data_IF_455257543465
#
_entry.id   IF_455257543465
#
_cell.length_a   1.000
_cell.length_b   1.000
_cell.length_c   1.000
_cell.angle_alpha   90.00
_cell.angle_beta   90.00
_cell.angle_gamma   90.00
#
_symmetry.space_group_name_H-M   'P 1'
#
loop_
_entity.id
_entity.type
_entity.pdbx_description
1 polymer ?
#
# COMPACT_ATOMS: atom_id res chain seq x y z
N UNK A 1 5.38 6.43 10.86
CA UNK A 1 4.81 7.00 12.51
C UNK A 1 4.21 8.78 12.04
N UNK A 2 3.12 9.01 13.05
CA UNK A 2 2.65 10.46 12.24
C UNK A 2 3.54 11.64 13.01
N UNK A 3 4.81 11.53 14.10
CA UNK A 3 5.64 12.62 13.93
C UNK A 3 7.46 11.98 13.90
N UNK A 4 7.53 11.76 12.57
CA UNK A 4 8.75 11.28 12.52
C UNK A 4 10.14 12.51 13.00
N UNK A 5 11.33 12.02 14.11
CA UNK A 5 11.91 12.83 14.36
C UNK A 5 13.71 12.19 14.72
N UNK A 6 13.49 10.99 13.44
CA UNK A 6 14.97 10.45 13.16
C UNK A 6 14.73 10.26 11.95
N UNK A 7 16.49 10.80 11.79
CA UNK A 7 16.91 10.98 10.45
C UNK A 7 16.43 9.81 9.00
N UNK A 8 15.90 8.33 9.16
CA UNK A 8 15.01 7.69 8.21
C UNK A 8 13.60 8.32 8.05
N UNK A 9 13.38 9.16 9.36
CA UNK A 9 11.58 9.83 9.12
C UNK A 9 11.29 8.07 9.44
N UNK A 10 11.66 7.02 9.96
CA UNK A 10 11.25 5.94 10.18
C UNK A 10 10.55 5.44 11.24
N UNK A 11 9.78 4.56 11.56
CA UNK A 11 9.85 3.65 12.66
C UNK A 11 9.10 2.15 12.40
N UNK A 12 9.94 1.46 13.18
CA UNK A 12 9.46 -0.27 12.57
C UNK A 12 7.58 -0.38 13.50
N UNK A 13 6.92 -0.48 12.52
CA UNK A 13 6.16 -1.25 13.00
C UNK A 13 5.75 -2.30 12.81
N UNK A 14 6.16 -3.11 11.61
CA UNK A 14 6.22 -4.43 11.42
C UNK A 14 7.18 -5.29 11.29
N UNK A 15 7.18 -6.30 10.78
CA UNK A 15 8.45 -7.02 10.30
C UNK A 15 9.39 -6.83 9.59
N UNK A 16 10.82 -6.14 10.54
CA UNK A 16 11.96 -5.71 9.94
C UNK A 16 12.34 -6.74 8.71
N UNK A 17 12.02 -8.10 8.73
CA UNK A 17 12.79 -8.97 7.66
C UNK A 17 11.62 -8.71 6.49
N UNK A 18 10.30 -8.58 6.73
CA UNK A 18 9.58 -8.27 5.71
C UNK A 18 10.05 -6.58 5.10
N UNK A 19 10.12 -5.54 5.48
CA UNK A 19 10.80 -4.45 5.29
C UNK A 19 11.83 -4.86 4.51
N UNK A 20 12.90 -4.94 4.82
CA UNK A 20 14.42 -5.40 4.05
C UNK A 20 13.68 -6.56 2.28
N UNK A 21 13.25 -7.35 3.05
CA UNK A 21 12.43 -7.58 2.15
C UNK A 21 12.00 -7.46 0.61
N UNK A 22 10.81 -5.89 1.18
CA UNK A 22 10.02 -5.26 0.16
C UNK A 22 11.03 -4.16 -0.38
N UNK A 23 12.66 -3.71 0.25
CA UNK A 23 13.46 -2.97 -0.36
C UNK A 23 14.86 -3.71 -1.63
N UNK A 24 14.66 -4.93 -1.08
CA UNK A 24 15.85 -6.08 -1.77
C UNK A 24 15.63 -6.84 -2.86
N UNK A 25 14.53 -7.53 -3.34
CA UNK A 25 13.74 -8.00 -3.65
C UNK A 25 13.45 -7.53 -5.24
N UNK A 26 13.46 -7.69 -6.21
CA UNK A 26 12.91 -7.65 -7.49
C UNK A 26 11.52 -7.34 -7.51
N UNK A 27 11.01 -6.35 -7.89
CA UNK A 27 9.57 -5.86 -8.03
C UNK A 27 8.46 -6.71 -9.17
N UNK A 28 7.72 -6.83 -9.39
CA UNK A 28 6.78 -6.66 -10.91
C UNK A 28 5.53 -5.82 -10.91
N UNK A 29 5.45 -5.83 -12.31
CA UNK A 29 4.50 -4.47 -13.03
C UNK A 29 4.58 -4.93 -14.49
N UNK A 30 3.92 -4.09 -15.07
CA UNK A 30 3.73 -4.11 -16.49
C UNK A 30 4.03 -2.69 -17.15
N UNK A 31 4.58 -2.38 -18.21
CA UNK A 31 5.55 -2.09 -18.55
C UNK A 31 4.82 -2.07 -20.34
N UNK A 32 4.19 -0.95 -21.03
CA UNK A 32 3.73 -1.81 -22.70
C UNK A 32 2.95 -2.55 -22.58
N UNK A 33 2.62 -2.80 -22.02
CA UNK A 33 1.18 -4.10 -21.66
C UNK A 33 2.11 -5.53 -21.46
N UNK A 34 3.28 -5.55 -20.62
CA UNK A 34 4.14 -6.87 -21.05
C UNK A 34 4.47 -6.37 -18.85
N UNK A 35 4.11 -8.22 -18.71
CA UNK A 35 4.75 -8.48 -16.93
C UNK A 35 6.22 -8.36 -17.41
N UNK A 36 6.78 -6.95 -16.43
CA UNK A 36 8.52 -6.37 -16.51
C UNK A 36 8.89 -7.00 -14.82
N UNK A 37 9.78 -7.18 -14.76
CA UNK A 37 10.93 -7.06 -13.42
C UNK A 37 10.81 -5.63 -13.28
N UNK A 38 10.72 -4.91 -12.44
CA UNK A 38 11.00 -3.65 -11.61
C UNK A 38 12.37 -3.05 -10.90
N UNK A 39 12.94 -2.61 -10.83
CA UNK A 39 14.30 -2.37 -10.00
C UNK A 39 13.68 -1.85 -8.23
N UNK A 40 13.97 -2.00 -7.36
CA UNK A 40 13.72 -2.04 -6.08
C UNK A 40 14.45 -0.56 -6.01
N UNK A 41 13.67 -0.13 -5.23
CA UNK A 41 14.01 1.69 -4.22
C UNK A 41 14.48 2.63 -6.22
N UNK A 42 13.43 1.94 -7.27
CA UNK A 42 13.89 2.71 -8.27
C UNK A 42 12.55 3.39 -8.64
N UNK A 43 12.24 4.36 -9.40
CA UNK A 43 11.16 4.93 -9.67
C UNK A 43 10.91 5.87 -8.91
N UNK A 44 11.88 6.70 -8.19
CA UNK A 44 11.51 7.74 -7.38
C UNK A 44 10.62 8.33 -7.81
N UNK A 45 9.16 9.25 -7.15
CA UNK A 45 8.10 10.16 -7.41
C UNK A 45 8.07 10.98 -6.29
N UNK A 46 8.24 12.34 -6.02
CA UNK A 46 7.46 13.22 -5.46
C UNK A 46 5.45 13.07 -5.25
N UNK A 47 5.30 13.16 -4.30
CA UNK A 47 3.94 12.71 -4.38
C UNK A 47 3.66 14.39 -2.94
N UNK A 48 2.38 14.76 -3.32
CA UNK A 48 1.84 15.89 -2.50
C UNK A 48 0.36 15.46 -1.68
N UNK A 49 0.37 15.79 -0.86
CA UNK A 49 -1.56 15.05 0.14
C UNK A 49 -1.03 15.90 1.00
N UNK A 50 -2.25 16.84 1.24
CA UNK A 50 -2.46 17.91 2.10
C UNK A 50 -1.64 18.76 2.50
N UNK A 51 -0.81 19.11 1.24
CA UNK A 51 0.10 20.10 1.55
C UNK A 51 1.67 19.51 2.06
N UNK A 52 1.14 18.17 2.64
CA UNK A 52 3.00 17.00 3.00
C UNK A 52 3.36 16.41 1.94
N UNK A 53 4.55 16.57 1.51
CA UNK A 53 5.63 15.80 0.69
C UNK A 53 5.40 14.58 0.95
N UNK A 54 5.30 13.47 0.12
CA UNK A 54 5.76 12.67 0.25
C UNK A 54 6.98 12.05 -1.07
N UNK A 55 7.64 10.63 -0.63
CA UNK A 55 8.48 10.07 -1.54
C UNK A 55 7.71 8.55 -2.12
N UNK A 56 7.98 8.52 -3.45
CA UNK A 56 7.16 6.86 -3.52
C UNK A 56 8.17 6.20 -4.53
N UNK A 57 8.76 4.77 -4.26
CA UNK A 57 9.42 4.01 -5.14
C UNK A 57 8.98 3.10 -5.09
N UNK A 58 9.90 2.38 -6.27
CA UNK A 58 8.96 0.49 -6.49
C UNK A 58 9.63 -0.32 -4.88
N UNK A 59 8.81 -1.25 -4.86
CA UNK A 59 8.98 -2.27 -3.78
C UNK A 59 8.16 -3.48 -3.58
N UNK A 60 9.10 -4.90 -3.41
CA UNK A 60 8.38 -5.79 -3.69
C UNK A 60 7.35 -6.32 -3.25
N UNK A 61 6.17 -7.19 -4.28
CA UNK A 61 5.54 -8.25 -2.92
C UNK A 61 3.91 -6.77 -3.12
N UNK A 62 3.70 -6.08 -3.44
CA UNK A 62 2.37 -5.36 -3.37
C UNK A 62 1.47 -5.28 -4.58
N UNK A 63 1.69 -6.17 -5.70
CA UNK A 63 0.48 -6.36 -6.58
C UNK A 63 -0.10 -7.59 -6.47
N UNK A 64 0.64 -9.04 -5.72
CA UNK A 64 -0.06 -10.16 -5.92
C UNK A 64 0.13 -10.62 -7.46
N UNK A 65 -1.38 -10.97 -7.50
CA UNK A 65 -1.73 -11.59 -8.82
C UNK A 65 -2.01 -9.92 -9.79
N UNK A 66 -2.35 -8.51 -9.09
CA UNK A 66 -2.76 -7.83 -10.23
C UNK A 66 -1.95 -7.81 -11.41
N UNK A 67 -0.85 -7.83 -11.53
CA UNK A 67 -0.30 -7.44 -12.80
C UNK A 67 0.16 -8.54 -13.72
N UNK A 68 -0.47 -9.97 -13.23
CA UNK A 68 -0.80 -11.31 -14.33
C UNK A 68 -2.18 -11.25 -14.54
N UNK A 69 -2.96 -10.98 -13.97
CA UNK A 69 -4.50 -10.87 -14.22
C UNK A 69 -4.79 -9.30 -15.13
N UNK A 70 -4.06 -8.23 -15.09
CA UNK A 70 -4.14 -7.60 -15.94
C UNK A 70 -3.13 -7.19 -17.17
N UNK A 71 -2.28 -7.77 -17.29
CA UNK A 71 -1.32 -8.03 -17.91
C UNK A 71 -2.41 -8.12 -19.72
N UNK A 72 -1.48 -6.97 -20.34
CA UNK A 72 -2.23 -6.85 -21.87
C UNK A 72 -3.46 -6.27 -22.00
N UNK A 73 -3.63 -5.67 -20.64
CA UNK A 73 -5.54 -4.96 -20.51
C UNK A 73 -5.08 -3.39 -20.08
N UNK A 74 -3.96 -3.28 -19.32
CA UNK A 74 -3.50 -1.98 -18.60
C UNK A 74 -2.18 -1.66 -20.27
N UNK A 75 -1.70 -0.79 -19.98
CA UNK A 75 0.26 -0.31 -20.57
C UNK A 75 0.58 -0.15 -19.28
N UNK A 76 0.45 0.12 -18.27
CA UNK A 76 1.41 0.23 -16.89
C UNK A 76 0.27 0.33 -15.99
N UNK A 77 0.99 -0.33 -15.11
CA UNK A 77 0.64 -0.79 -13.71
C UNK A 77 2.21 -1.02 -12.59
N UNK A 78 2.29 -0.37 -11.63
CA UNK A 78 2.98 -0.57 -10.52
C UNK A 78 2.64 -0.60 -9.44
N UNK A 79 3.59 -0.91 -8.18
CA UNK A 79 3.16 -1.13 -6.77
C UNK A 79 4.41 -0.17 -6.09
N UNK A 80 3.95 0.89 -5.25
CA UNK A 80 5.27 1.93 -4.93
C UNK A 80 4.42 2.11 -3.43
N UNK A 81 5.55 1.83 -2.43
CA UNK A 81 5.91 2.26 -0.70
C UNK A 81 6.11 3.93 -0.90
N UNK A 82 5.34 4.57 -0.26
CA UNK A 82 5.68 5.69 0.26
C UNK A 82 6.38 6.64 1.52
N UNK A 83 7.01 7.39 1.65
CA UNK A 83 8.11 7.11 2.80
C UNK A 83 7.88 8.65 2.63
N UNK A 84 8.62 9.46 3.80
CA UNK A 84 8.73 11.01 3.83
C UNK A 84 10.30 11.07 3.08
N UNK A 85 10.11 12.58 2.37
CA UNK A 85 11.34 12.91 2.39
C UNK A 85 12.38 12.41 2.41
N UNK A 86 13.83 12.01 1.51
CA UNK A 86 14.45 11.49 1.97
C UNK A 86 15.24 10.05 2.95
N UNK A 87 14.38 9.44 2.72
CA UNK A 87 14.15 7.90 3.17
C UNK A 87 14.76 6.86 1.98
N UNK A 88 14.62 7.06 1.22
CA UNK A 88 15.25 6.47 -0.10
C UNK A 88 16.49 6.50 -0.16
N UNK A 89 16.53 7.41 -0.15
CA UNK A 89 18.13 8.01 -0.64
C UNK A 89 19.16 7.22 0.41
N UNK A 90 18.64 7.32 1.80
CA UNK A 90 19.46 6.73 3.03
C UNK A 90 18.97 5.06 3.01
N UNK A 91 17.92 4.79 2.55
CA UNK A 91 18.03 2.84 2.34
C UNK A 91 19.14 2.58 1.06
N UNK A 92 18.92 3.47 -0.26
CA UNK A 92 19.82 2.78 -1.26
C UNK A 92 21.36 2.75 -0.62
N UNK A 93 22.01 3.79 0.20
CA UNK A 93 22.55 3.82 0.87
C UNK A 93 23.31 2.41 1.42
N UNK A 94 22.19 2.56 2.51
CA UNK A 94 22.24 0.88 3.27
C UNK A 94 22.52 -0.03 2.57
N UNK A 95 21.39 -0.38 1.45
CA UNK A 95 21.18 -1.38 0.65
C UNK A 95 22.13 -1.77 -0.79
N UNK A 96 22.67 -0.55 -1.36
CA UNK A 96 23.30 -0.53 -2.81
C UNK A 96 24.97 -0.40 -2.32
N UNK A 97 25.29 0.75 -1.79
CA UNK A 97 26.21 1.13 -1.56
C UNK A 97 27.20 0.80 -0.57
N UNK A 98 26.41 0.39 0.74
CA UNK A 98 27.07 -0.63 1.51
C UNK A 98 27.05 -1.78 1.46
N UNK A 99 26.59 -2.47 0.54
CA UNK A 99 25.78 -3.71 -0.19
C UNK A 99 24.76 -4.53 1.29
N UNK A 100 24.70 -3.42 2.15
CA UNK A 100 23.60 -4.44 3.27
C UNK A 100 22.52 -5.25 2.62
N UNK A 101 22.35 -5.28 1.27
CA UNK A 101 21.12 -6.00 0.67
C UNK A 101 22.01 -7.43 0.66
N UNK A 102 23.26 -7.51 0.86
CA UNK A 102 23.86 -8.88 0.48
C UNK A 102 23.86 -9.68 2.23
N UNK A 103 24.23 -8.79 2.97
CA UNK A 103 24.04 -8.50 4.65
C UNK A 103 22.76 -8.42 5.17
N UNK A 104 21.69 -8.66 4.94
CA UNK A 104 20.67 -8.57 5.43
C UNK A 104 20.04 -8.49 6.79
N UNK A 105 21.29 -9.30 7.23
CA UNK A 105 21.23 -10.21 9.05
C UNK A 105 21.78 -9.57 9.87
N UNK A 106 22.33 -8.26 9.50
CA UNK A 106 23.37 -7.17 9.94
C UNK A 106 22.71 -6.06 9.85
N UNK A 107 21.89 -5.82 8.41
CA UNK A 107 21.24 -4.41 8.15
C UNK A 107 19.90 -4.91 8.99
N UNK A 108 19.58 -5.68 9.29
CA UNK A 108 18.17 -5.97 10.25
C UNK A 108 18.54 -5.90 12.23
N UNK A 109 19.66 -6.17 12.33
CA UNK A 109 20.96 -5.46 13.75
C UNK A 109 20.64 -4.25 13.91
N UNK A 110 21.08 -4.03 12.72
CA UNK A 110 21.21 -2.35 12.81
C UNK A 110 19.79 -1.16 12.81
N UNK A 111 19.20 -1.88 11.87
CA UNK A 111 18.12 -1.05 12.15
C UNK A 111 17.49 -1.46 13.72
N UNK A 112 16.85 -2.50 14.10
CA UNK A 112 16.32 -3.09 15.16
C UNK A 112 17.32 -2.37 16.84
N UNK A 113 18.19 -2.24 16.48
CA UNK A 113 18.59 -1.36 17.21
C UNK A 113 18.44 0.05 17.49
N UNK A 114 18.18 0.66 16.10
CA UNK A 114 18.66 2.14 16.10
C UNK A 114 16.92 2.74 15.96
N UNK A 115 16.41 2.46 15.33
CA UNK A 115 14.91 2.40 15.03
C UNK A 115 14.13 1.89 16.36
N UNK A 116 13.37 3.01 16.95
CA UNK A 116 12.45 2.90 17.67
C UNK A 116 10.92 2.31 17.05
N UNK A 117 10.65 1.49 17.85
CA UNK A 117 9.00 0.84 17.82
C UNK A 117 7.89 2.38 17.83
N UNK A 118 6.50 2.50 17.82
CA UNK A 118 5.36 3.44 17.89
C UNK A 118 4.45 2.65 17.66
N UNK A 119 3.56 2.67 18.20
CA UNK A 119 1.64 2.59 18.15
C UNK A 119 1.22 3.82 16.94
N UNK A 120 2.17 4.57 17.30
CA UNK A 120 1.38 6.40 16.73
C UNK A 120 2.10 6.00 15.62
N UNK A 121 1.38 4.98 14.63
CA UNK A 121 1.61 5.45 12.58
C UNK A 121 0.24 5.84 12.10
N UNK A 122 0.81 5.90 10.70
CA UNK A 122 -0.50 5.97 9.88
C UNK A 122 0.13 5.18 8.68
N UNK A 123 -1.43 4.80 8.53
CA UNK A 123 -1.35 4.18 6.96
C UNK A 123 -1.97 5.18 5.99
N UNK A 124 -1.10 5.49 4.68
CA UNK A 124 -1.44 6.31 3.69
C UNK A 124 -1.35 5.22 2.67
N UNK A 125 -2.92 5.78 2.01
CA UNK A 125 -3.21 4.33 0.74
C UNK A 125 -3.37 5.32 -0.09
N UNK A 126 -2.73 5.43 -1.38
CA UNK A 126 -3.00 6.41 -2.51
C UNK A 126 -2.79 5.13 -3.69
N UNK A 127 -4.00 5.45 -4.34
CA UNK A 127 -3.90 4.96 -5.98
C UNK A 127 -4.77 5.54 -6.91
N UNK A 128 -3.93 5.51 -8.15
CA UNK A 128 -4.05 6.75 -9.29
C UNK A 128 -4.50 5.60 -10.75
N UNK A 129 -5.23 6.43 -11.25
CA UNK A 129 -6.06 5.47 -12.34
C UNK A 129 -6.03 6.44 -13.77
N UNK A 130 -5.27 6.32 -15.21
CA UNK A 130 -5.66 7.43 -15.95
C UNK A 130 -5.69 6.51 -17.30
N UNK A 131 -7.05 6.65 -18.04
CA UNK A 131 -7.39 6.32 -18.86
C UNK A 131 -8.26 6.98 -19.86
N UNK A 132 -9.05 6.51 -20.95
CA UNK A 132 -10.05 6.97 -22.03
C UNK A 132 -11.49 6.13 -21.43
N UNK A 133 -12.33 7.29 -20.90
CA UNK A 133 -14.22 7.00 -20.99
C UNK A 133 -14.46 8.05 -21.79
N UNK A 134 -15.78 7.58 -22.44
CA UNK A 134 -16.40 8.29 -23.93
C UNK A 134 -15.50 8.98 -24.72
N UNK A 135 -14.39 8.75 -24.70
CA UNK A 135 -13.32 9.43 -25.89
C UNK A 135 -12.42 10.39 -25.30
N UNK A 136 -12.68 10.63 -23.70
CA UNK A 136 -11.82 11.61 -22.90
C UNK A 136 -11.09 11.01 -21.95
N UNK A 137 -9.89 11.50 -21.75
CA UNK A 137 -9.02 10.87 -21.28
C UNK A 137 -8.90 11.56 -19.82
N UNK A 138 -9.17 10.98 -18.61
CA UNK A 138 -9.13 11.15 -17.55
C UNK A 138 -8.42 10.72 -16.46
N UNK A 139 -8.24 10.80 -15.12
CA UNK A 139 -6.94 10.39 -13.95
C UNK A 139 -8.05 10.74 -13.18
N UNK A 140 -8.16 9.79 -12.35
CA UNK A 140 -9.16 9.26 -11.11
C UNK A 140 -7.96 8.97 -9.82
N UNK A 141 -8.32 9.46 -9.03
CA UNK A 141 -7.02 9.63 -7.54
C UNK A 141 -7.93 9.36 -6.19
N UNK A 142 -7.53 8.37 -5.55
CA UNK A 142 -8.27 7.70 -4.28
C UNK A 142 -6.91 7.59 -3.51
N UNK A 143 -7.25 8.46 -2.38
CA UNK A 143 -6.86 8.43 -1.00
C UNK A 143 -7.39 8.31 0.14
N UNK A 144 -6.56 7.45 1.21
CA UNK A 144 -6.95 7.19 2.32
C UNK A 144 -6.40 7.45 3.23
N UNK A 145 -6.33 7.81 4.64
CA UNK A 145 -5.47 7.97 5.89
C UNK A 145 -6.13 7.44 7.17
N UNK A 146 -5.89 6.20 7.29
CA UNK A 146 -6.07 5.27 8.85
C UNK A 146 -5.16 5.67 9.41
N UNK A 147 -5.76 6.24 10.63
CA UNK A 147 -5.12 6.19 12.09
C UNK A 147 -5.13 5.02 13.19
N UNK A 148 -4.62 5.02 13.90
CA UNK A 148 -4.68 4.18 15.50
C UNK A 148 -6.37 4.62 15.88
N UNK A 149 -6.79 3.67 16.25
CA UNK A 149 -8.12 3.32 16.81
C UNK A 149 -8.12 2.65 17.85
N UNK A 150 -9.31 2.87 19.24
CA UNK A 150 -9.73 2.12 20.12
C UNK A 150 -10.58 1.33 19.67
N UNK A 151 -10.16 -0.30 20.21
CA UNK A 151 -11.17 -1.70 19.49
C UNK A 151 -10.86 -2.18 20.74
N UNK A 152 -12.28 -2.81 21.45
CA UNK A 152 -12.48 -3.62 22.71
C UNK A 152 -10.97 -3.10 23.66
N UNK A 153 -11.38 -1.82 23.54
CA UNK A 153 -10.71 -0.94 25.23
C UNK A 153 -9.20 -0.81 24.99
N UNK A 154 -8.65 -1.49 24.27
CA UNK A 154 -7.26 -1.28 23.70
C UNK A 154 -6.81 -0.55 22.48
N UNK A 155 -5.95 0.21 22.27
CA UNK A 155 -5.03 1.44 21.23
C UNK A 155 -4.58 0.18 20.69
N UNK A 156 -4.67 0.24 18.76
CA UNK A 156 -4.33 -0.37 17.88
C UNK A 156 -4.04 0.35 17.17
N UNK A 157 -2.67 0.27 16.54
CA UNK A 157 -1.94 0.99 15.69
C UNK A 157 -2.60 1.22 14.15
N UNK A 158 -2.69 1.99 13.30
CA UNK A 158 -3.19 1.94 12.07
C UNK A 158 -2.72 0.95 11.01
N UNK A 159 -1.64 0.26 11.20
CA UNK A 159 -1.01 -0.69 10.50
C UNK A 159 -1.60 -2.09 10.91
N UNK A 160 -1.64 -2.50 12.16
CA UNK A 160 -2.82 -3.43 12.92
C UNK A 160 -4.11 -3.67 12.34
N UNK A 161 -4.90 -2.27 12.41
CA UNK A 161 -6.06 -2.33 12.20
C UNK A 161 -6.17 -2.70 10.80
N UNK A 162 -5.40 -2.03 9.48
CA UNK A 162 -5.94 -2.28 8.19
C UNK A 162 -5.06 -3.81 8.03
N UNK A 163 -4.75 -4.50 8.47
CA UNK A 163 -3.76 -5.57 7.98
C UNK A 163 -5.27 -6.85 8.50
N UNK A 164 -5.27 -6.24 9.53
CA UNK A 164 -6.72 -7.05 10.52
C UNK A 164 -7.97 -7.18 9.74
N UNK A 165 -8.22 -5.77 9.69
CA UNK A 165 -9.35 -5.69 8.69
C UNK A 165 -9.54 -6.42 7.37
N UNK A 166 -8.19 -6.20 6.81
CA UNK A 166 -8.41 -6.63 5.23
C UNK A 166 -8.49 -8.32 5.33
N UNK A 167 -7.66 -8.84 6.30
CA UNK A 167 -8.19 -10.62 6.08
C UNK A 167 -9.38 -10.96 6.56
N UNK A 168 -9.89 -9.80 7.76
CA UNK A 168 -11.12 -10.11 8.42
C UNK A 168 -12.84 -10.26 7.46
N UNK A 169 -12.43 -8.87 6.42
CA UNK A 169 -13.42 -8.74 5.23
C UNK A 169 -13.58 -9.80 4.40
N UNK A 170 -12.01 -10.43 3.78
CA UNK A 170 -11.93 -11.62 2.85
C UNK A 170 -12.64 -12.55 3.44
N UNK A 171 -12.06 -13.19 4.78
CA UNK A 171 -12.63 -14.27 5.59
C UNK A 171 -14.33 -14.67 5.45
N UNK A 172 -14.23 -13.21 6.24
CA UNK A 172 -15.97 -13.15 5.98
C UNK A 172 -16.88 -13.28 4.88
N UNK A 173 -16.30 -12.62 3.86
CA UNK A 173 -17.39 -12.51 2.60
C UNK A 173 -16.80 -13.68 2.06
N UNK A 174 -15.60 -14.51 2.78
CA UNK A 174 -15.58 -16.02 1.88
C UNK A 174 -16.48 -16.80 2.26
N UNK A 175 -16.74 -16.59 3.86
CA UNK A 175 -17.78 -17.79 4.69
C UNK A 175 -18.79 -17.67 4.66
N UNK A 176 -19.66 -15.82 3.68
CA UNK A 176 -21.14 -15.99 3.53
C UNK A 176 -21.17 -16.73 2.06
N UNK A 177 -20.60 -16.75 1.30
CA UNK A 177 -20.42 -17.05 -0.03
C UNK A 177 -19.34 -18.51 -0.36
N UNK A 178 -19.43 -19.32 0.22
CA UNK A 178 -18.85 -20.64 0.27
C UNK A 178 -18.94 -21.24 -1.39
N UNK A 179 -19.73 -20.96 -1.74
CA UNK A 179 -20.19 -21.33 -3.69
C UNK A 179 -18.83 -20.65 -4.47
N UNK A 180 -18.66 -19.09 -4.05
CA UNK A 180 -18.38 -18.47 -5.18
C UNK A 180 -17.01 -18.43 -5.00
N UNK A 181 -16.41 -18.98 -3.73
CA UNK A 181 -14.77 -18.44 -4.13
C UNK A 181 -14.38 -19.78 -3.20
N UNK A 182 -13.66 -20.78 -4.14
CA UNK A 182 -13.46 -22.15 -4.48
C UNK A 182 -11.85 -22.12 -5.23
N UNK A 183 -11.12 -22.77 -4.48
CA UNK A 183 -9.67 -22.84 -4.91
C UNK A 183 -8.51 -21.37 -5.18
N UNK A 184 -7.97 -21.24 -6.05
CA UNK A 184 -7.32 -19.93 -5.87
C UNK A 184 -7.90 -18.50 -6.12
N UNK A 185 -8.17 -18.01 -5.56
CA UNK A 185 -9.16 -16.67 -5.51
C UNK A 185 -7.69 -15.61 -5.64
N UNK A 186 -7.93 -14.74 -6.49
CA UNK A 186 -6.94 -13.56 -6.73
C UNK A 186 -7.33 -12.72 -5.50
N UNK A 187 -7.11 -11.24 -4.95
CA UNK A 187 -7.24 -10.79 -4.90
C UNK A 187 -8.21 -9.38 -5.40
N UNK A 188 -8.29 -9.67 -6.69
CA UNK A 188 -9.47 -8.99 -7.83
C UNK A 188 -10.16 -9.37 -7.76
N UNK A 189 -10.88 -10.62 -7.18
CA UNK A 189 -12.16 -11.54 -7.41
C UNK A 189 -13.42 -10.84 -6.14
N UNK A 190 -12.52 -10.06 -5.18
CA UNK A 190 -13.03 -9.53 -4.29
C UNK A 190 -13.75 -8.11 -4.73
N UNK A 191 -14.80 -7.89 -4.89
CA UNK A 191 -15.71 -6.26 -5.11
C UNK A 191 -15.03 -5.26 -3.89
N UNK A 192 -14.56 -3.93 -4.59
CA UNK A 192 -14.35 -2.93 -3.22
C UNK A 192 -15.73 -2.67 -2.94
N UNK A 193 -16.71 -2.76 -3.13
CA UNK A 193 -17.83 -1.94 -2.35
C UNK A 193 -18.23 -3.24 -1.23
N UNK A 194 -18.62 -4.72 -1.66
CA UNK A 194 -18.26 -5.57 -0.62
C UNK A 194 -17.49 -5.71 0.87
N UNK A 195 -16.21 -5.20 0.48
CA UNK A 195 -14.65 -5.26 1.17
C UNK A 195 -15.38 -3.73 2.29
N UNK A 196 -15.52 -2.83 1.51
CA UNK A 196 -15.85 -1.54 2.49
C UNK A 196 -17.12 -1.47 3.19
N UNK A 197 -18.43 -2.21 2.28
CA UNK A 197 -19.60 -2.44 3.14
C UNK A 197 -19.61 -3.47 4.58
N UNK A 198 -18.36 -4.17 4.19
CA UNK A 198 -18.22 -4.62 5.09
C UNK A 198 -17.34 -4.80 6.66
N UNK A 199 -18.72 -5.03 8.14
CA UNK A 199 -18.37 -5.20 9.45
C UNK A 199 -16.49 -4.36 9.85
N UNK A 200 -15.92 -5.43 8.92
CA UNK A 200 -14.37 -5.12 9.00
C UNK A 200 -13.55 -4.50 8.17
N UNK A 201 -14.07 -4.19 7.51
CA UNK A 201 -13.44 -3.64 6.36
C UNK A 201 -13.98 -1.59 6.47
N UNK A 202 -14.68 -1.75 7.74
CA UNK A 202 -15.20 0.26 8.01
C UNK A 202 -14.24 0.99 8.05
N UNK A 203 -13.05 0.36 8.49
CA UNK A 203 -11.86 1.00 8.69
C UNK A 203 -11.08 2.23 7.13
N UNK A 204 -11.67 1.45 6.20
CA UNK A 204 -11.72 1.68 4.71
C UNK A 204 -12.31 2.58 4.60
N UNK A 205 -13.64 2.37 4.60
CA UNK A 205 -14.81 3.46 4.06
C UNK A 205 -14.18 5.11 4.50
N UNK A 206 -14.73 5.53 3.49
CA UNK A 206 -15.19 6.90 3.68
C UNK A 206 -15.62 7.43 5.07
N UNK A 207 -14.94 8.61 5.07
CA UNK A 207 -15.87 9.33 6.38
C UNK A 207 -17.22 10.18 5.61
N UNK A 208 -18.04 9.85 6.02
CA UNK A 208 -18.91 10.79 5.48
C UNK A 208 -19.22 12.03 5.70
N UNK A 209 -18.18 12.48 6.83
CA UNK A 209 -18.06 13.70 6.93
C UNK A 209 -16.84 14.11 6.21
N UNK A 210 -16.04 14.24 5.33
CA UNK A 210 -15.02 14.35 4.77
C UNK A 210 -15.63 14.65 3.46
N UNK A 211 -15.73 16.18 3.09
CA UNK A 211 -16.25 16.43 1.64
C UNK A 211 -15.75 16.18 0.64
N UNK A 212 -14.09 15.72 0.00
CA UNK A 212 -13.17 15.70 -0.54
C UNK A 212 -13.86 14.12 -1.06
N UNK A 213 -14.60 13.18 -0.18
CA UNK A 213 -14.52 11.64 -0.34
C UNK A 213 -16.21 11.61 -0.59
N UNK A 214 -17.23 12.86 -0.93
CA UNK A 214 -18.04 12.75 -1.12
C UNK A 214 -18.24 12.93 -2.65
N UNK A 215 -17.00 13.08 -2.79
CA UNK A 215 -17.18 13.07 -5.17
C UNK A 215 -17.04 11.96 -5.44
N UNK A 216 -16.10 10.83 -4.50
CA UNK A 216 -15.28 9.70 -4.96
C UNK A 216 -16.61 8.73 -5.09
N UNK A 217 -17.51 8.80 -3.83
CA UNK A 217 -18.54 7.86 -3.81
C UNK A 217 -19.67 8.03 -5.37
N UNK A 218 -19.72 9.27 -5.90
CA UNK A 218 -20.81 9.27 -6.43
C UNK A 218 -20.09 9.14 -7.85
N UNK A 219 -18.78 8.17 -8.19
CA UNK A 219 -18.26 7.31 -9.15
C UNK A 219 -18.38 6.03 -9.49
N UNK A 220 -18.49 5.50 -8.60
CA UNK A 220 -18.36 4.22 -8.01
C UNK A 220 -19.84 3.79 -8.31
N UNK A 221 -20.67 3.65 -8.78
CA UNK A 221 -22.22 3.72 -9.17
C UNK A 221 -21.77 3.55 -10.77
N UNK A 222 -20.60 3.61 -11.59
CA UNK A 222 -20.59 3.55 -12.74
C UNK A 222 -18.98 2.68 -13.26
N UNK A 223 -19.96 1.85 -14.07
CA UNK A 223 -18.64 0.71 -14.66
C UNK A 223 -17.73 1.02 -15.36
N UNK A 224 -16.39 0.64 -15.26
CA UNK A 224 -15.51 0.95 -15.94
C UNK A 224 -15.32 0.51 -17.07
#
# INVERSE_FOLDING_TARGET
PLHPSNALKYSLTWSTDGLINEYGNPCQGIEQGQLTELQPLEGLETIELDGLLYEAFNTSGGLGTLAETYQGQVRSMNYKTMRYPGHCEKIRLLMQDLRLNEDRETLKKVLERAIPKTKQDVVLIYASVTGERNSEFYEQNYVKKVYPQWIAGQLWSAIQVTTASGICSVVDLTLKNPNQFRGFIGQEAYDLADILNNPFGACYADDPENPIEKISNSLENLDW
#
